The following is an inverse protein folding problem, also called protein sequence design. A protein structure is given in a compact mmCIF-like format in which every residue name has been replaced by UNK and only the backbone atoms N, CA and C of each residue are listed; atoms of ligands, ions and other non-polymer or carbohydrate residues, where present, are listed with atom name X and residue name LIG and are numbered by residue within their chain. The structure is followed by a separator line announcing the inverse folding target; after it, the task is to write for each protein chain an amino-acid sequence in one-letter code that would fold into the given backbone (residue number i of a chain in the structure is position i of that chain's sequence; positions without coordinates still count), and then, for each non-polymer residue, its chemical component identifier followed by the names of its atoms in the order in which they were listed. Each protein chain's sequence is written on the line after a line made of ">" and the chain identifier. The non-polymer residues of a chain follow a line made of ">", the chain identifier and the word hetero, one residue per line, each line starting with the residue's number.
data_IF_219602709820
#
_entry.id   IF_219602709820
#
_cell.length_a   1.000
_cell.length_b   1.000
_cell.length_c   1.000
_cell.angle_alpha   90.00
_cell.angle_beta   90.00
_cell.angle_gamma   90.00
#
_symmetry.space_group_name_H-M   'P 1'
#
loop_
_entity.id
_entity.type
_entity.pdbx_description
1 polymer ?
#
# COMPACT_ATOMS: atom_id res chain seq x y z
N UNK A 1 3.38 8.99 21.87
CA UNK A 1 3.08 7.53 22.11
C UNK A 1 4.94 6.73 21.95
N UNK A 2 5.35 7.43 21.52
CA UNK A 2 7.10 6.15 21.34
C UNK A 2 7.90 7.39 22.82
N UNK A 3 7.90 8.25 23.67
CA UNK A 3 8.53 8.71 24.27
C UNK A 3 8.36 7.50 25.92
N UNK A 4 7.22 6.50 25.58
CA UNK A 4 6.82 5.76 26.75
C UNK A 4 8.06 4.81 26.80
N UNK A 5 8.28 4.15 25.20
CA UNK A 5 9.15 2.74 24.84
C UNK A 5 10.70 3.32 24.86
N UNK A 6 11.06 4.20 24.37
CA UNK A 6 12.38 5.14 24.33
C UNK A 6 13.02 5.31 25.52
N UNK A 7 12.55 5.21 26.76
CA UNK A 7 13.22 5.44 28.07
C UNK A 7 12.91 4.05 29.05
N UNK A 8 14.05 3.52 28.80
CA UNK A 8 13.95 1.80 29.97
C UNK A 8 13.72 2.11 31.06
N UNK A 9 13.93 3.64 31.95
CA UNK A 9 13.46 4.15 33.24
C UNK A 9 11.92 4.20 33.33
N UNK A 10 10.96 4.80 32.11
CA UNK A 10 9.48 4.99 32.21
C UNK A 10 9.19 3.43 32.19
N UNK A 11 9.69 2.67 31.41
CA UNK A 11 8.69 1.40 31.29
C UNK A 11 9.38 0.51 32.13
N UNK A 12 9.97 0.46 33.07
CA UNK A 12 10.60 0.17 34.44
C UNK A 12 9.15 0.49 35.43
N UNK A 13 9.12 2.01 35.05
CA UNK A 13 7.88 2.55 36.16
C UNK A 13 6.58 2.17 36.04
N UNK A 14 6.23 1.97 34.14
CA UNK A 14 5.25 1.65 34.14
C UNK A 14 4.75 -0.14 34.56
N UNK A 15 5.95 -0.87 34.18
CA UNK A 15 5.28 -2.06 34.90
C UNK A 15 5.27 -2.78 36.13
N UNK A 16 6.43 -1.57 37.21
CA UNK A 16 5.98 -1.81 38.73
C UNK A 16 4.69 -0.96 38.47
N UNK A 17 3.81 -0.01 38.20
CA UNK A 17 2.68 0.79 38.69
C UNK A 17 1.72 -0.49 38.30
N UNK A 18 1.39 -1.27 36.86
CA UNK A 18 0.55 -2.10 36.70
C UNK A 18 0.68 -3.26 37.51
N UNK A 19 2.19 -4.11 37.82
CA UNK A 19 2.46 -5.09 38.90
C UNK A 19 1.64 -4.36 40.34
N UNK A 20 1.58 -3.22 40.76
CA UNK A 20 0.83 -2.97 41.75
C UNK A 20 -0.25 -3.18 42.29
N UNK A 21 -1.01 -2.87 41.18
CA UNK A 21 -2.30 -2.89 40.50
C UNK A 21 -3.10 -4.22 40.98
N UNK A 22 -2.16 -5.17 40.54
CA UNK A 22 -2.69 -6.35 40.14
C UNK A 22 -1.82 -7.76 41.86
N UNK A 23 -1.14 -7.11 42.38
CA UNK A 23 -0.89 -7.40 43.80
C UNK A 23 -2.45 -7.58 45.04
N UNK A 24 -3.12 -7.14 44.74
CA UNK A 24 -4.14 -6.96 45.54
C UNK A 24 -5.07 -8.29 45.94
N UNK A 25 -4.64 -9.43 45.11
CA UNK A 25 -5.81 -10.27 44.95
C UNK A 25 -5.47 -11.49 45.45
N UNK A 26 -4.39 -12.31 46.35
CA UNK A 26 -4.02 -13.19 46.60
C UNK A 26 -3.87 -13.19 48.33
N UNK A 27 -4.64 -13.21 49.18
CA UNK A 27 -4.59 -13.41 50.30
C UNK A 27 -5.52 -14.72 50.84
N UNK A 28 -4.67 -15.79 51.20
CA UNK A 28 -4.38 -16.64 52.55
C UNK A 28 -5.38 -18.48 51.98
N UNK A 29 -5.18 -19.34 51.78
CA UNK A 29 -4.80 -20.00 53.70
C UNK A 29 -4.05 -21.14 53.14
N UNK A 30 -3.30 -21.73 54.51
CA UNK A 30 -2.87 -23.12 54.70
C UNK A 30 -3.86 -23.93 55.21
N UNK A 31 -3.74 -25.48 54.66
CA UNK A 31 -4.84 -26.08 55.97
C UNK A 31 -3.90 -27.38 56.21
N UNK A 32 -4.28 -27.26 57.67
CA UNK A 32 -3.92 -28.76 58.35
C UNK A 32 -4.00 -29.84 58.07
N UNK A 33 -2.70 -30.98 58.23
CA UNK A 33 -2.68 -32.20 57.60
C UNK A 33 -2.80 -33.29 59.11
N UNK A 34 -3.61 -34.09 58.34
CA UNK A 34 -3.98 -35.22 59.90
C UNK A 34 -2.89 -36.80 58.95
N UNK A 35 -2.27 -37.32 59.45
CA UNK A 35 -1.52 -38.33 58.84
C UNK A 35 -2.16 -39.70 58.61
N UNK A 36 -1.86 -40.32 56.84
CA UNK A 36 -2.91 -41.40 56.66
C UNK A 36 -2.19 -42.19 56.46
N UNK A 37 -2.29 -43.97 55.95
CA UNK A 37 -1.94 -45.15 56.91
C UNK A 37 -1.03 -45.36 55.19
N UNK A 38 0.21 -45.60 54.93
CA UNK A 38 0.76 -46.68 54.01
C UNK A 38 0.51 -47.42 53.46
N UNK A 39 -0.87 -47.50 52.95
CA UNK A 39 -1.76 -48.95 51.97
C UNK A 39 -1.75 -48.44 50.52
N UNK A 40 -1.64 -47.12 50.54
CA UNK A 40 -2.67 -46.08 49.40
C UNK A 40 -1.47 -45.68 48.53
N UNK A 41 0.12 -46.98 48.52
CA UNK A 41 1.09 -45.78 47.74
C UNK A 41 0.95 -47.38 46.28
N UNK A 42 0.56 -48.40 46.45
CA UNK A 42 0.72 -49.47 45.30
C UNK A 42 -0.18 -49.22 44.39
N UNK A 43 -1.27 -48.58 44.89
CA UNK A 43 -2.47 -48.18 43.56
C UNK A 43 -1.96 -46.77 43.08
N UNK A 44 -1.68 -46.11 43.71
CA UNK A 44 -0.89 -44.89 42.66
C UNK A 44 -0.16 -45.13 42.09
N UNK A 45 0.66 -46.04 41.63
CA UNK A 45 1.85 -46.37 40.74
C UNK A 45 1.46 -46.68 39.66
N UNK A 46 0.63 -47.22 39.78
CA UNK A 46 -0.41 -48.04 38.59
C UNK A 46 -1.55 -47.02 37.88
N UNK A 47 -1.77 -46.49 38.15
CA UNK A 47 -2.16 -44.73 37.43
C UNK A 47 -1.72 -44.07 37.28
N UNK A 48 -0.21 -43.64 37.60
CA UNK A 48 0.36 -42.50 36.91
C UNK A 48 1.26 -42.94 36.17
N UNK A 49 1.64 -44.28 35.43
CA UNK A 49 1.83 -44.72 34.14
C UNK A 49 0.46 -44.81 33.11
N UNK A 50 -0.32 -44.78 33.27
CA UNK A 50 -1.31 -44.49 31.86
C UNK A 50 -1.69 -42.87 31.99
N UNK A 51 -1.60 -42.36 32.68
CA UNK A 51 -1.63 -40.92 32.47
C UNK A 51 -0.49 -40.09 32.00
N UNK A 52 0.57 -40.37 31.83
CA UNK A 52 1.71 -40.15 31.35
C UNK A 52 1.75 -40.38 29.84
N UNK A 53 1.53 -41.72 29.58
CA UNK A 53 1.15 -42.29 28.08
C UNK A 53 0.16 -41.27 27.56
N UNK A 54 -0.90 -41.39 28.12
CA UNK A 54 -2.14 -40.28 27.66
C UNK A 54 -1.60 -38.81 27.40
N UNK A 55 -0.93 -38.64 27.80
CA UNK A 55 -0.21 -36.93 27.97
C UNK A 55 0.78 -36.97 26.50
N UNK A 56 1.27 -38.24 26.68
CA UNK A 56 2.43 -38.07 25.63
C UNK A 56 2.02 -37.93 24.47
N UNK A 57 0.56 -38.72 24.34
CA UNK A 57 -0.30 -39.05 22.88
C UNK A 57 -0.95 -37.49 22.58
N UNK A 58 -0.88 -36.61 23.17
CA UNK A 58 -1.29 -35.70 23.15
C UNK A 58 -0.31 -34.41 22.78
N UNK A 59 0.58 -34.37 23.65
CA UNK A 59 1.33 -33.72 22.78
C UNK A 59 1.75 -34.07 21.66
N UNK A 60 2.12 -35.26 21.01
CA UNK A 60 2.48 -35.84 19.77
C UNK A 60 1.44 -35.06 19.01
N UNK A 61 0.22 -35.31 19.27
CA UNK A 61 -0.58 -34.60 18.16
C UNK A 61 -0.54 -33.51 17.80
N UNK A 62 -0.31 -32.55 19.08
CA UNK A 62 -0.36 -31.46 18.91
C UNK A 62 1.18 -30.59 18.24
N UNK A 63 2.17 -31.63 18.39
CA UNK A 63 2.89 -31.52 17.34
C UNK A 63 3.28 -31.29 15.49
N UNK A 64 2.51 -32.17 15.87
CA UNK A 64 2.06 -32.87 14.01
C UNK A 64 0.82 -31.92 14.06
N UNK A 65 -0.04 -31.15 15.04
CA UNK A 65 -1.24 -30.56 14.24
C UNK A 65 -0.56 -28.73 13.84
N UNK A 66 0.62 -28.05 15.09
CA UNK A 66 1.91 -27.10 14.25
C UNK A 66 1.80 -27.26 13.79
N UNK A 67 2.91 -28.46 13.11
CA UNK A 67 3.73 -28.66 11.87
C UNK A 67 3.08 -28.15 10.48
N UNK A 68 1.81 -29.12 10.59
CA UNK A 68 0.96 -28.89 9.90
C UNK A 68 0.31 -27.38 9.41
N UNK A 69 0.21 -26.41 10.74
CA UNK A 69 -0.41 -25.24 10.34
C UNK A 69 0.99 -24.11 10.03
N UNK A 70 2.09 -24.76 10.40
CA UNK A 70 3.77 -23.73 10.18
C UNK A 70 3.22 -23.92 8.73
N UNK A 71 3.26 -25.52 8.04
CA UNK A 71 3.56 -25.64 6.89
C UNK A 71 2.10 -24.81 6.30
N UNK A 72 0.89 -25.10 6.25
CA UNK A 72 0.03 -23.78 5.54
C UNK A 72 0.34 -22.50 5.81
N UNK A 73 0.99 -21.86 6.62
CA UNK A 73 1.16 -20.62 6.57
C UNK A 73 2.42 -20.26 5.96
N UNK A 74 3.70 -20.90 5.82
CA UNK A 74 4.62 -20.85 4.81
C UNK A 74 4.46 -20.90 3.31
N UNK A 75 3.23 -21.78 2.94
CA UNK A 75 2.47 -21.72 1.56
C UNK A 75 1.78 -20.56 1.44
N UNK A 76 1.11 -20.15 2.25
CA UNK A 76 0.36 -18.64 1.64
C UNK A 76 1.14 -17.63 2.04
N UNK A 77 2.14 -17.76 2.88
CA UNK A 77 3.13 -16.39 3.04
C UNK A 77 3.92 -16.73 1.42
N UNK A 78 4.26 -17.52 0.76
CA UNK A 78 5.27 -17.36 -0.11
C UNK A 78 4.26 -17.54 -1.78
N UNK A 79 2.80 -17.75 -1.57
CA UNK A 79 1.94 -17.56 -2.61
C UNK A 79 1.92 -16.01 -2.81
N UNK A 80 1.42 -15.27 -1.14
CA UNK A 80 1.05 -13.92 -1.30
C UNK A 80 2.63 -13.11 -1.37
N UNK A 81 3.57 -13.62 -1.20
CA UNK A 81 5.17 -12.95 -1.86
C UNK A 81 5.02 -12.71 -3.13
N UNK A 82 4.43 -14.07 -4.20
CA UNK A 82 4.56 -13.90 -5.44
C UNK A 82 3.81 -13.13 -5.68
N UNK A 83 2.49 -13.14 -5.27
CA UNK A 83 1.45 -11.83 -6.00
C UNK A 83 2.17 -10.58 -5.39
N UNK A 84 2.62 -10.30 -4.69
CA UNK A 84 2.88 -9.04 -4.42
C UNK A 84 4.08 -8.80 -5.39
N UNK A 85 5.23 -9.54 -5.49
CA UNK A 85 6.24 -9.13 -6.88
C UNK A 85 5.92 -9.20 -7.97
N UNK A 86 4.54 -10.03 -8.29
CA UNK A 86 4.17 -9.73 -9.84
C UNK A 86 3.07 -8.35 -9.79
N UNK A 87 2.42 -8.11 -8.55
CA UNK A 87 1.42 -6.91 -8.69
C UNK A 87 2.70 -5.61 -8.90
N UNK A 88 3.93 -5.49 -7.86
CA UNK A 88 5.15 -4.42 -8.22
C UNK A 88 5.48 -4.36 -9.31
N UNK A 89 5.97 -5.73 -10.25
CA UNK A 89 6.60 -5.87 -11.61
C UNK A 89 5.87 -5.45 -12.40
N UNK A 90 4.26 -5.37 -12.29
CA UNK A 90 3.21 -4.36 -13.32
C UNK A 90 3.12 -3.31 -12.88
N UNK A 91 3.54 -2.79 -11.62
CA UNK A 91 3.04 -1.16 -11.35
C UNK A 91 4.19 -0.71 -12.10
N UNK A 92 5.42 -0.86 -11.98
CA UNK A 92 6.99 -0.43 -12.59
C UNK A 92 7.12 -0.45 -13.56
N UNK A 93 6.34 -1.70 -14.60
CA UNK A 93 6.67 -1.85 -15.77
C UNK A 93 5.54 -0.68 -16.94
N UNK A 94 4.04 -0.20 -16.01
CA UNK A 94 3.38 0.85 -15.97
C UNK A 94 3.68 2.13 -16.03
N UNK A 95 4.36 2.54 -15.02
CA UNK A 95 4.94 3.37 -14.85
C UNK A 95 6.25 4.01 -15.30
N UNK A 96 7.18 2.72 -16.32
CA UNK A 96 8.26 2.74 -16.83
C UNK A 96 7.66 3.15 -18.66
N UNK A 97 6.58 2.37 -18.94
CA UNK A 97 5.31 3.00 -20.24
C UNK A 97 5.19 4.02 -20.27
N UNK A 98 4.20 4.84 -18.99
CA UNK A 98 3.97 6.11 -19.19
C UNK A 98 4.91 7.38 -18.86
N UNK A 99 6.57 7.19 -17.97
CA UNK A 99 7.59 7.80 -18.45
C UNK A 99 7.90 7.95 -19.76
N UNK A 100 7.84 6.88 -20.80
CA UNK A 100 8.09 6.76 -22.10
C UNK A 100 7.02 7.08 -23.00
N UNK A 101 6.24 7.51 -22.77
CA UNK A 101 4.93 8.27 -23.44
C UNK A 101 5.18 9.48 -23.33
N UNK A 102 5.38 9.80 -22.05
CA UNK A 102 5.24 11.57 -21.42
C UNK A 102 7.10 12.03 -21.81
N UNK A 103 7.80 11.32 -21.86
CA UNK A 103 8.94 11.76 -22.48
C UNK A 103 8.95 12.27 -24.09
N UNK A 104 8.06 11.07 -24.78
CA UNK A 104 8.05 11.22 -26.48
C UNK A 104 6.94 12.38 -26.66
N UNK A 105 6.03 12.37 -25.73
CA UNK A 105 5.16 13.72 -26.10
C UNK A 105 5.92 14.93 -25.55
N UNK A 106 6.61 15.14 -24.63
CA UNK A 106 7.71 16.00 -24.25
C UNK A 106 8.36 16.67 -25.48
N UNK A 107 9.15 15.42 -26.05
CA UNK A 107 9.89 15.63 -27.35
C UNK A 107 9.21 16.23 -28.23
N UNK A 108 7.99 15.70 -28.98
CA UNK A 108 7.41 15.98 -29.66
C UNK A 108 6.74 17.52 -29.73
N UNK A 109 6.29 18.19 -28.29
CA UNK A 109 5.98 19.37 -28.20
C UNK A 109 7.19 20.39 -28.25
N UNK A 110 8.16 19.91 -27.57
CA UNK A 110 9.55 20.62 -27.50
C UNK A 110 9.70 21.04 -29.53
N UNK A 111 9.77 20.14 -30.14
CA UNK A 111 9.97 19.77 -31.76
C UNK A 111 8.75 20.87 -31.93
N UNK A 112 7.71 20.58 -31.48
CA UNK A 112 6.77 21.29 -32.57
C UNK A 112 7.06 22.74 -31.92
N UNK A 113 7.63 23.11 -31.01
CA UNK A 113 7.86 24.74 -30.04
C UNK A 113 9.03 25.18 -31.36
N UNK A 114 9.90 24.14 -31.53
CA UNK A 114 10.46 24.79 -31.90
C UNK A 114 10.71 24.93 -33.67
N UNK A 115 10.08 24.35 -34.39
CA UNK A 115 9.34 24.39 -35.74
C UNK A 115 8.57 25.57 -35.94
N UNK A 116 7.55 25.85 -35.02
CA UNK A 116 6.66 27.16 -34.49
C UNK A 116 7.23 28.05 -34.24
N UNK A 117 8.50 28.34 -33.47
CA UNK A 117 9.30 29.04 -33.27
C UNK A 117 9.47 29.60 -34.78
N UNK A 118 9.09 30.49 -35.44
CA UNK A 118 8.92 31.42 -36.88
C UNK A 118 9.08 32.36 -36.24
N UNK A 119 10.25 33.27 -35.59
CA UNK A 119 10.38 34.56 -36.02
C UNK A 119 8.54 35.44 -35.78
N UNK A 120 8.79 35.80 -34.72
CA UNK A 120 7.97 36.88 -34.15
C UNK A 120 7.62 37.69 -35.41
N UNK A 121 8.19 37.75 -36.72
CA UNK A 121 7.62 38.98 -37.53
C UNK A 121 6.41 39.05 -37.66
N UNK A 122 5.81 39.67 -37.05
CA UNK A 122 4.54 40.50 -37.26
C UNK A 122 3.58 40.74 -35.54
N UNK A 123 3.69 40.25 -34.89
CA UNK A 123 3.62 40.24 -33.15
C UNK A 123 3.70 41.50 -32.42
N UNK A 124 3.69 43.10 -33.42
CA UNK A 124 3.82 44.03 -32.86
C UNK A 124 2.36 44.03 -31.79
N UNK A 125 2.72 44.95 -30.39
CA UNK A 125 1.33 44.81 -29.47
C UNK A 125 0.20 45.01 -30.35
N UNK A 126 -0.51 44.42 -31.16
CA UNK A 126 -1.46 44.92 -31.90
C UNK A 126 -2.69 45.96 -30.63
N UNK A 127 -2.74 47.30 -31.06
CA UNK A 127 -3.53 48.53 -30.20
C UNK A 127 -4.55 48.26 -30.74
N UNK A 128 -5.57 47.97 -30.62
CA UNK A 128 -7.24 48.14 -31.44
C UNK A 128 -7.39 49.84 -31.43
N UNK A 129 -7.49 50.42 -32.52
CA UNK A 129 -8.55 51.57 -32.82
C UNK A 129 -9.62 51.34 -32.84
N UNK A 130 -10.50 52.04 -32.25
CA UNK A 130 -12.11 51.76 -32.37
C UNK A 130 -12.73 52.03 -33.96
N UNK A 131 -12.11 52.89 -35.20
CA UNK A 131 -12.15 52.81 -36.69
C UNK A 131 -11.89 51.51 -36.95
N UNK A 132 -10.39 51.22 -36.88
CA UNK A 132 -9.74 50.31 -37.73
C UNK A 132 -10.87 48.69 -36.77
N UNK A 133 -11.58 48.54 -35.99
CA UNK A 133 -12.47 47.40 -35.65
C UNK A 133 -13.64 47.76 -36.47
N UNK A 134 -14.29 49.17 -36.49
CA UNK A 134 -15.52 49.06 -37.31
C UNK A 134 -14.99 48.72 -38.50
N UNK A 135 -13.84 49.14 -39.54
CA UNK A 135 -13.64 48.94 -40.90
C UNK A 135 -13.43 47.35 -40.89
N UNK A 136 -12.71 47.25 -39.66
CA UNK A 136 -12.83 45.32 -39.84
C UNK A 136 -14.10 44.63 -40.24
N UNK A 137 -14.90 45.15 -39.72
CA UNK A 137 -16.34 44.08 -39.26
C UNK A 137 -16.74 44.58 -40.80
N UNK A 138 -17.08 46.06 -41.62
CA UNK A 138 -17.24 46.49 -42.93
C UNK A 138 -16.80 45.69 -44.14
N UNK A 139 -15.46 45.39 -43.70
CA UNK A 139 -14.48 44.74 -45.07
C UNK A 139 -15.52 42.94 -44.34
N UNK A 140 -15.65 42.54 -43.33
CA UNK A 140 -15.97 40.80 -43.56
C UNK A 140 -17.16 41.01 -44.40
N UNK A 141 -17.75 41.92 -44.00
CA UNK A 141 -19.55 42.03 -44.64
C UNK A 141 -19.29 42.11 -46.06
N UNK A 142 -18.18 42.96 -46.95
CA UNK A 142 -18.19 43.31 -48.40
C UNK A 142 -17.25 42.03 -48.73
N UNK A 143 -16.05 41.56 -48.23
CA UNK A 143 -15.25 40.37 -48.44
C UNK A 143 -16.04 38.94 -48.31
N UNK A 144 -17.36 38.74 -47.51
CA UNK A 144 -17.78 37.51 -47.10
C UNK A 144 -17.21 36.82 -45.87
N UNK A 145 -17.67 35.29 -46.26
CA UNK A 145 -17.01 33.97 -45.23
C UNK A 145 -16.11 34.21 -45.40
N UNK A 146 -14.64 33.81 -44.60
CA UNK A 146 -13.43 33.52 -44.84
C UNK A 146 -13.37 32.43 -45.61
N UNK A 147 -12.28 32.41 -46.14
CA UNK A 147 -12.17 31.25 -47.93
C UNK A 147 -11.47 29.84 -46.81
N UNK A 148 -10.99 29.56 -45.11
CA UNK A 148 -11.02 28.59 -44.74
C UNK A 148 -12.64 27.74 -44.21
N UNK A 149 -13.52 28.55 -44.79
CA UNK A 149 -15.09 27.56 -44.57
C UNK A 149 -15.44 27.31 -46.20
N UNK A 150 -14.41 27.60 -46.86
CA UNK A 150 -14.72 26.95 -48.67
C UNK A 150 -13.64 26.63 -49.43
N UNK A 151 -12.82 26.32 -48.78
CA UNK A 151 -11.11 25.84 -49.63
C UNK A 151 -11.43 25.17 -50.47
N UNK A 152 -9.80 25.71 -51.80
CA UNK A 152 -10.41 24.92 -52.67
C UNK A 152 -10.21 23.35 -53.11
N UNK A 153 -11.44 23.01 -54.17
CA UNK A 153 -11.36 21.83 -54.26
C UNK A 153 -10.20 20.54 -54.56
N UNK A 154 -8.73 21.53 -54.90
CA UNK A 154 -7.69 20.83 -54.75
C UNK A 154 -7.00 20.78 -53.51
N UNK A 155 -7.64 21.08 -52.43
CA UNK A 155 -6.85 20.05 -51.01
C UNK A 155 -7.81 18.96 -50.47
N UNK A 156 -9.10 19.06 -50.75
CA UNK A 156 -9.59 18.12 -50.91
C UNK A 156 -9.28 16.41 -51.21
N UNK A 157 -8.35 16.46 -51.91
CA UNK A 157 -7.85 14.89 -52.54
C UNK A 157 -7.30 14.00 -51.08
N UNK A 158 -8.30 13.28 -50.84
CA UNK A 158 -8.11 12.71 -50.04
C UNK A 158 -7.15 11.70 -50.35
N UNK A 159 -5.95 10.97 -49.61
CA UNK A 159 -5.29 9.86 -50.28
C UNK A 159 -5.95 8.88 -48.62
#
# INVERSE_FOLDING_TARGET
>A
MEFLLENPFILIALIAFISSFFKKKKEEKPVKQTPRSVQQEQRAQAERTSADSALAETLKEEYRQQEEKAKRIEEEYRQRKQQAEESMKALQNQRRAAERKASKIAKTASNTNAEHRKEPSGAGSFEFRKQSLADGIIWSEILGPPRSKNPHRSLNRKQ
#
